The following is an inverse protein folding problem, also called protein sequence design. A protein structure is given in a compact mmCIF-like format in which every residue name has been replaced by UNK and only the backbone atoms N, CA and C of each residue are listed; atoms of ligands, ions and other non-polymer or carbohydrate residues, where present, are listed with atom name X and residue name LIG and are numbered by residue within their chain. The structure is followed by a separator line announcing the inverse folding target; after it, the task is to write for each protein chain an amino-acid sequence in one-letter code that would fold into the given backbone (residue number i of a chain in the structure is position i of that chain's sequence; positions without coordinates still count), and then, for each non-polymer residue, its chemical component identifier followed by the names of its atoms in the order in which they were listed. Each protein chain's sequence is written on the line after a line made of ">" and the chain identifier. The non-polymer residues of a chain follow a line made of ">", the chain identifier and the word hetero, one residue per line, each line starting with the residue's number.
data_IF_394291371564
#
_entry.id   IF_394291371564
#
_cell.length_a   1.000
_cell.length_b   1.000
_cell.length_c   1.000
_cell.angle_alpha   90.00
_cell.angle_beta   90.00
_cell.angle_gamma   90.00
#
_symmetry.space_group_name_H-M   'P 1'
#
loop_
_entity.id
_entity.type
_entity.pdbx_description
1 polymer ?
#
# COMPACT_ATOMS: atom_id res chain seq x y z
N UNK A 1 0.27 -1.56 -17.27
CA UNK A 1 -0.37 -0.50 -15.45
C UNK A 1 -1.52 -0.08 -15.43
N UNK A 2 -2.19 -0.89 -14.12
CA UNK A 2 -3.64 -0.25 -14.15
C UNK A 2 -3.86 1.15 -13.42
N UNK A 3 -4.74 1.79 -14.01
CA UNK A 3 -5.25 2.84 -13.71
C UNK A 3 -4.91 3.58 -12.63
N UNK A 4 -4.70 3.12 -11.48
CA UNK A 4 -4.64 4.03 -9.91
C UNK A 4 -3.20 4.71 -9.90
N UNK A 5 -2.25 3.21 -10.57
CA UNK A 5 -1.07 3.90 -10.22
C UNK A 5 -0.09 5.33 -11.29
N UNK A 6 -0.58 5.59 -12.13
CA UNK A 6 -0.28 6.73 -12.71
C UNK A 6 -0.54 7.72 -11.67
N UNK A 7 -2.15 7.95 -10.63
CA UNK A 7 -2.34 8.58 -9.93
C UNK A 7 -1.81 8.88 -9.05
N UNK A 8 -1.53 7.19 -7.77
CA UNK A 8 -1.26 7.85 -6.80
C UNK A 8 0.70 7.23 -6.90
N UNK A 9 1.04 7.64 -8.19
CA UNK A 9 2.87 8.28 -8.33
C UNK A 9 2.59 9.49 -8.59
N UNK A 10 1.90 10.62 -9.09
CA UNK A 10 1.81 11.79 -9.19
C UNK A 10 1.52 11.99 -7.34
N UNK A 11 0.49 11.49 -6.82
CA UNK A 11 0.40 12.13 -5.08
C UNK A 11 1.71 11.56 -4.45
N UNK A 12 1.94 10.60 -4.92
CA UNK A 12 3.39 10.21 -3.43
C UNK A 12 4.55 11.49 -3.99
N UNK A 13 4.76 12.25 -4.82
CA UNK A 13 5.79 13.20 -4.81
C UNK A 13 5.49 14.06 -4.36
N UNK A 14 4.35 14.20 -3.24
CA UNK A 14 3.67 15.34 -2.77
C UNK A 14 3.74 15.27 -1.26
N UNK A 15 4.58 14.14 -1.39
CA UNK A 15 4.63 13.68 0.90
C UNK A 15 4.98 14.26 1.28
N UNK A 16 5.62 15.72 1.22
CA UNK A 16 6.06 16.60 2.40
C UNK A 16 5.38 17.20 2.53
N UNK A 17 4.05 17.54 2.08
CA UNK A 17 2.93 18.00 2.14
C UNK A 17 1.43 17.60 2.46
N UNK A 18 2.11 16.28 3.11
CA UNK A 18 0.80 15.74 3.73
C UNK A 18 1.15 15.80 5.34
N UNK A 19 -0.01 16.12 6.49
CA UNK A 19 -0.29 16.04 7.35
C UNK A 19 -1.08 15.92 8.19
N UNK A 20 -1.47 15.79 9.83
CA UNK A 20 -2.57 15.67 10.18
C UNK A 20 -3.42 17.40 9.82
N UNK A 21 -4.63 16.94 9.60
CA UNK A 21 -5.19 18.55 9.34
C UNK A 21 -5.05 18.73 7.77
N UNK A 22 -4.25 17.96 6.69
CA UNK A 22 -4.13 18.08 5.75
C UNK A 22 -3.79 17.39 4.65
N UNK A 23 -4.37 16.51 3.86
CA UNK A 23 -4.06 15.07 3.69
C UNK A 23 -4.09 15.26 1.74
N UNK A 24 -2.97 15.12 1.36
CA UNK A 24 -3.19 14.58 -0.11
C UNK A 24 -4.58 13.64 -0.51
N UNK A 25 -4.86 14.18 -1.86
CA UNK A 25 -5.95 13.43 -1.84
C UNK A 25 -5.62 12.31 -3.63
N UNK A 26 -5.41 10.82 -3.19
CA UNK A 26 -5.43 10.50 -4.57
C UNK A 26 -6.78 10.25 -5.17
N UNK A 27 -8.01 10.40 -5.10
CA UNK A 27 -8.95 9.95 -5.64
C UNK A 27 -9.58 9.18 -4.37
N UNK A 28 -10.56 8.28 -5.00
CA UNK A 28 -11.56 7.49 -4.52
C UNK A 28 -11.17 5.89 -4.32
N UNK A 29 -11.36 5.17 -3.42
CA UNK A 29 -10.98 3.19 -3.57
C UNK A 29 -12.37 3.04 -4.46
N UNK A 30 -11.63 2.13 -5.98
CA UNK A 30 -12.43 1.49 -6.99
C UNK A 30 -12.47 -0.11 -7.04
N UNK A 31 -12.63 -0.77 -6.11
CA UNK A 31 -12.58 -1.71 -5.51
C UNK A 31 -14.01 -2.85 -5.54
N UNK A 32 -13.98 -3.83 -5.76
CA UNK A 32 -15.26 -4.33 -5.50
C UNK A 32 -16.39 -4.37 -6.65
N UNK A 33 -17.45 -4.24 -6.34
CA UNK A 33 -18.62 -3.59 -7.59
C UNK A 33 -18.36 -2.26 -7.52
N UNK A 34 -18.01 -1.74 -9.11
CA UNK A 34 -17.69 -0.25 -8.91
C UNK A 34 -19.46 0.48 -10.04
N UNK A 35 -19.90 1.57 -9.54
CA UNK A 35 -20.96 2.27 -10.14
C UNK A 35 -20.27 3.14 -11.49
N UNK A 36 -20.80 3.43 -12.62
CA UNK A 36 -20.14 4.19 -13.77
C UNK A 36 -20.44 5.72 -13.28
N UNK A 37 -19.42 6.48 -13.00
CA UNK A 37 -19.92 8.41 -12.91
C UNK A 37 -20.44 8.84 -13.77
N UNK A 38 -20.78 8.30 -15.54
CA UNK A 38 -21.34 9.03 -16.53
C UNK A 38 -22.97 8.52 -16.16
N UNK A 39 -22.90 7.68 -15.82
CA UNK A 39 -24.45 7.01 -15.69
C UNK A 39 -24.56 6.50 -14.48
N UNK A 40 -25.42 7.01 -13.22
CA UNK A 40 -25.13 6.51 -12.34
C UNK A 40 -26.82 5.43 -12.14
N UNK A 41 -27.58 5.28 -13.40
CA UNK A 41 -28.93 4.55 -13.00
C UNK A 41 -28.15 3.08 -13.33
N UNK A 42 -26.82 2.87 -14.20
CA UNK A 42 -26.67 1.60 -14.39
C UNK A 42 -25.62 0.76 -12.95
N UNK A 43 -26.25 -0.62 -12.93
CA UNK A 43 -25.74 -1.47 -11.72
C UNK A 43 -24.32 -1.33 -11.61
N UNK A 44 -23.31 -1.24 -10.76
CA UNK A 44 -22.29 -1.37 -10.52
C UNK A 44 -21.99 -2.38 -11.12
N UNK A 45 -20.62 -2.38 -11.52
CA UNK A 45 -20.34 -3.88 -11.93
C UNK A 45 -18.80 -4.57 -11.46
N UNK A 46 -18.05 -5.30 -10.96
CA UNK A 46 -16.85 -5.81 -10.69
C UNK A 46 -16.22 -5.23 -11.20
N UNK A 47 -14.58 -4.82 -10.62
CA UNK A 47 -13.74 -4.05 -10.90
C UNK A 47 -13.01 -4.83 -11.91
N UNK A 48 -12.43 -4.67 -12.95
CA UNK A 48 -11.43 -5.10 -13.96
C UNK A 48 -9.75 -5.17 -12.80
N UNK A 49 -10.04 -4.66 -12.09
CA UNK A 49 -8.66 -5.44 -11.29
C UNK A 49 -8.64 -6.53 -10.56
N UNK A 50 -7.34 -6.69 -11.26
CA UNK A 50 -7.02 -8.41 -10.40
C UNK A 50 -7.00 -8.12 -8.90
N UNK A 51 -6.96 -8.91 -7.88
CA UNK A 51 -6.55 -9.50 -6.51
C UNK A 51 -5.10 -8.72 -6.40
N UNK A 52 -4.27 -9.17 -6.88
CA UNK A 52 -3.05 -8.60 -6.59
C UNK A 52 -2.79 -6.85 -6.75
N UNK A 53 -3.65 -6.56 -7.81
CA UNK A 53 -3.71 -5.38 -8.29
C UNK A 53 -4.36 -4.12 -7.26
N UNK A 54 -5.57 -5.19 -6.66
CA UNK A 54 -6.42 -4.55 -5.18
C UNK A 54 -5.62 -4.22 -4.18
N UNK A 55 -4.87 -5.25 -3.62
CA UNK A 55 -4.12 -4.92 -2.64
C UNK A 55 -2.99 -3.95 -2.52
N UNK A 56 -2.28 -3.82 -3.88
CA UNK A 56 -1.55 -3.02 -4.23
C UNK A 56 -1.81 -1.62 -3.90
N UNK A 57 -3.26 -1.17 -4.41
CA UNK A 57 -4.40 -0.05 -4.40
C UNK A 57 -4.25 0.03 -3.14
N UNK A 58 -5.05 -0.33 -2.06
CA UNK A 58 -5.09 -0.52 -1.03
C UNK A 58 -3.64 -0.20 -0.30
N UNK A 59 -3.08 -0.79 -0.31
CA UNK A 59 -1.06 -0.65 -0.01
C UNK A 59 -0.37 0.67 -0.22
N UNK A 60 -0.73 1.58 -1.14
CA UNK A 60 -0.25 2.57 -1.74
C UNK A 60 -1.26 3.63 -1.06
N UNK A 61 -2.47 3.72 -1.29
CA UNK A 61 -3.30 4.58 -0.65
C UNK A 61 -2.64 4.73 0.92
N UNK A 62 -2.89 3.30 1.84
CA UNK A 62 -2.52 3.58 3.12
C UNK A 62 -1.22 3.71 3.55
N UNK A 63 -0.36 3.34 3.53
CA UNK A 63 1.34 4.15 3.53
C UNK A 63 1.06 5.76 2.77
N UNK A 64 0.19 6.27 1.84
CA UNK A 64 0.14 7.33 1.30
C UNK A 64 -0.58 8.33 2.41
N UNK A 65 -1.22 7.62 3.79
CA UNK A 65 -2.19 8.36 4.33
C UNK A 65 -2.86 9.09 3.98
N UNK A 66 -4.02 8.36 2.93
CA UNK A 66 -4.57 9.02 2.04
C UNK A 66 -6.11 9.10 2.47
N UNK A 67 -6.62 10.21 2.08
CA UNK A 67 -8.59 9.48 2.71
C UNK A 67 -8.87 8.20 1.99
N UNK A 68 -9.37 7.08 2.90
CA UNK A 68 -9.97 6.00 2.64
C UNK A 68 -11.54 6.11 2.25
N UNK A 69 -12.09 6.96 0.84
CA UNK A 69 -13.39 6.90 0.42
C UNK A 69 -13.10 5.59 -0.45
N UNK A 70 -13.98 4.65 -0.11
CA UNK A 70 -14.56 3.30 -0.77
C UNK A 70 -15.98 4.09 -1.79
N UNK A 71 -15.48 4.04 -2.85
CA UNK A 71 -16.88 3.98 -3.92
C UNK A 71 -17.28 2.98 -4.09
N UNK A 72 -17.31 1.64 -4.09
CA UNK A 72 -17.84 1.16 -4.48
C UNK A 72 -18.93 0.66 -3.67
N UNK A 73 -19.86 -0.49 -4.59
CA UNK A 73 -21.37 -0.70 -3.80
C UNK A 73 -21.58 -1.52 -3.03
N UNK A 74 -22.19 -1.22 -1.84
CA UNK A 74 -21.92 -1.48 -0.22
C UNK A 74 -22.73 -2.98 -0.05
N UNK A 75 -23.79 -3.17 -0.84
CA UNK A 75 -24.55 -4.09 -1.14
C UNK A 75 -24.37 -5.27 -1.70
N UNK A 76 -22.67 -5.32 -2.37
CA UNK A 76 -22.21 -6.67 -2.90
C UNK A 76 -20.73 -6.43 -2.34
N UNK A 77 -20.72 -6.73 -1.09
CA UNK A 77 -19.47 -7.00 -0.53
C UNK A 77 -18.73 -8.51 -0.70
N UNK A 78 -17.95 -9.06 -1.40
CA UNK A 78 -17.48 -10.42 -1.30
C UNK A 78 -16.35 -10.54 0.15
N UNK A 79 -15.79 -11.75 -0.01
CA UNK A 79 -14.89 -11.73 1.25
C UNK A 79 -13.35 -11.36 0.96
N UNK A 80 -13.49 -11.19 -0.39
CA UNK A 80 -12.11 -10.95 -0.92
C UNK A 80 -11.86 -9.40 -0.80
N UNK A 81 -13.30 -8.70 -0.97
CA UNK A 81 -12.78 -6.88 -1.06
C UNK A 81 -12.98 -6.66 0.71
N UNK A 82 -14.44 -7.22 1.56
CA UNK A 82 -13.91 -7.32 2.97
C UNK A 82 -12.09 -7.55 3.57
N UNK A 83 -11.85 -8.58 2.71
CA UNK A 83 -10.45 -8.94 3.54
C UNK A 83 -9.61 -7.50 3.17
N UNK A 84 -10.09 -6.90 1.86
CA UNK A 84 -8.90 -5.47 1.54
C UNK A 84 -9.34 -4.51 2.55
N UNK A 85 -10.70 -4.20 2.38
CA UNK A 85 -10.93 -3.27 2.86
C UNK A 85 -10.97 -2.56 4.34
N UNK A 86 -10.93 -4.41 4.73
CA UNK A 86 -10.73 -4.08 6.84
C UNK A 86 -9.49 -5.28 7.33
N UNK A 87 -8.94 -5.12 6.28
CA UNK A 87 -7.52 -5.43 7.04
C UNK A 87 -6.86 -4.45 8.22
N UNK A 88 -6.86 -4.23 9.43
CA UNK A 88 -6.87 -3.86 10.77
C UNK A 88 -5.57 -3.26 11.00
N UNK A 89 -4.27 -3.85 10.02
CA UNK A 89 -3.02 -3.47 10.52
C UNK A 89 -2.41 -2.69 8.98
N UNK A 90 -3.15 -3.09 8.04
CA UNK A 90 -3.02 -2.44 6.91
C UNK A 90 -3.59 -0.58 7.37
N UNK A 91 -4.84 -0.35 8.29
CA UNK A 91 -5.77 0.51 8.07
C UNK A 91 -5.14 1.06 9.52
N UNK A 92 -4.12 0.04 10.28
CA UNK A 92 -3.37 1.30 11.00
C UNK A 92 -2.22 1.93 10.69
N UNK A 93 -1.41 1.05 9.73
CA UNK A 93 -0.60 1.90 9.26
C UNK A 93 -1.04 3.30 8.45
N UNK A 94 -2.51 3.06 7.56
CA UNK A 94 -2.92 4.61 7.15
C UNK A 94 -2.89 5.50 7.90
N UNK A 95 -3.53 5.22 9.30
CA UNK A 95 -4.11 5.90 10.77
C UNK A 95 -3.07 6.37 11.33
N UNK A 96 -1.90 5.64 11.58
CA UNK A 96 -0.75 6.28 12.10
C UNK A 96 -0.48 7.41 12.78
N UNK A 97 -0.88 8.01 14.23
CA UNK A 97 -0.96 9.18 14.26
C UNK A 97 0.32 10.47 14.23
N UNK A 98 1.19 9.84 13.75
CA UNK A 98 2.75 10.78 13.25
C UNK A 98 2.39 11.29 11.56
N UNK A 99 1.13 10.34 10.90
CA UNK A 99 0.42 11.55 9.99
C UNK A 99 1.47 11.69 9.11
N UNK A 100 2.47 11.00 8.76
CA UNK A 100 3.30 11.02 7.70
C UNK A 100 2.87 10.03 6.16
N UNK A 101 2.80 10.95 5.21
CA UNK A 101 3.00 10.13 3.91
C UNK A 101 3.84 9.58 3.54
N UNK A 102 4.00 8.23 3.25
CA UNK A 102 5.26 7.37 2.58
C UNK A 102 5.91 8.33 1.48
N UNK A 103 7.37 7.67 1.54
CA UNK A 103 8.10 8.59 0.65
C UNK A 103 8.11 7.36 -0.50
N UNK A 104 8.55 7.94 -2.03
CA UNK A 104 9.10 7.07 -2.51
C UNK A 104 10.29 6.62 -2.67
N UNK A 105 10.66 5.42 -1.89
CA UNK A 105 12.55 5.34 -2.09
C UNK A 105 13.28 5.07 -3.52
N UNK A 106 12.46 3.89 -4.08
CA UNK A 106 12.78 3.55 -5.42
C UNK A 106 11.51 3.57 -6.15
N UNK A 107 11.81 4.48 -7.61
CA UNK A 107 10.53 4.44 -8.00
C UNK A 107 11.16 3.97 -9.82
N UNK A 108 11.10 2.79 -10.26
CA UNK A 108 11.70 2.60 -12.05
C UNK A 108 10.69 2.04 -12.63
N UNK A 109 10.51 1.95 -13.92
CA UNK A 109 9.40 1.16 -14.99
C UNK A 109 8.77 0.22 -14.33
N UNK A 110 9.62 -0.94 -13.48
CA UNK A 110 8.84 -1.68 -12.87
C UNK A 110 9.23 -2.37 -11.30
N UNK A 111 9.50 -1.37 -10.95
CA UNK A 111 9.72 -1.46 -9.02
C UNK A 111 9.28 -0.08 -8.51
N UNK A 112 8.18 -0.04 -7.12
CA UNK A 112 8.62 0.70 -6.60
C UNK A 112 8.81 0.24 -4.95
N UNK A 113 9.71 1.07 -4.31
CA UNK A 113 9.45 1.14 -2.65
C UNK A 113 9.26 1.85 -2.13
N UNK A 114 8.34 2.11 -0.83
CA UNK A 114 7.83 3.00 -0.42
C UNK A 114 8.08 2.92 1.16
N UNK A 115 8.47 4.25 1.77
CA UNK A 115 8.08 3.68 3.20
C UNK A 115 7.77 4.60 4.09
N UNK A 116 7.25 4.64 5.38
CA UNK A 116 6.11 5.24 6.37
C UNK A 116 6.59 5.21 7.67
N UNK A 117 7.75 6.22 7.97
CA UNK A 117 7.73 5.98 9.34
C UNK A 117 6.72 6.29 10.09
N UNK A 118 6.76 5.67 11.02
CA UNK A 118 5.55 5.58 12.24
C UNK A 118 5.97 6.23 13.59
N UNK A 119 4.81 5.88 14.71
CA UNK A 119 4.99 6.83 15.64
C UNK A 119 5.59 5.92 16.49
N UNK A 120 5.60 4.54 16.97
CA UNK A 120 6.32 3.53 17.57
C UNK A 120 7.39 3.69 17.77
N UNK A 121 8.61 4.31 16.61
CA UNK A 121 9.30 4.13 15.76
C UNK A 121 9.74 3.07 14.73
N UNK A 122 8.81 2.23 14.53
CA UNK A 122 9.09 1.25 13.61
C UNK A 122 8.73 1.66 12.15
N UNK A 123 9.19 1.03 10.96
CA UNK A 123 8.94 1.71 9.71
C UNK A 123 8.20 1.09 8.89
N UNK A 124 6.76 1.01 8.05
CA UNK A 124 5.97 0.43 7.06
C UNK A 124 6.81 0.71 5.78
N UNK A 125 6.75 -0.79 4.93
CA UNK A 125 7.53 -0.68 3.79
C UNK A 125 6.45 -1.18 2.54
N UNK A 126 6.39 -1.05 1.36
CA UNK A 126 5.52 -1.30 0.79
C UNK A 126 6.75 -1.47 -0.74
N UNK A 127 6.53 -3.20 -0.71
CA UNK A 127 7.82 -3.26 -1.93
C UNK A 127 6.71 -4.09 -3.42
N UNK A 128 6.54 -2.72 -4.53
CA UNK A 128 5.56 -2.85 -5.76
C UNK A 128 6.14 -3.58 -6.83
N UNK A 129 5.46 -4.80 -7.30
CA UNK A 129 6.12 -5.43 -8.65
C UNK A 129 4.91 -4.49 -9.61
N UNK A 130 5.52 -3.51 -10.41
CA UNK A 130 5.39 -2.73 -11.70
C UNK A 130 5.42 -3.47 -12.93
N UNK A 131 5.69 -4.56 -12.98
CA UNK A 131 6.04 -5.59 -13.88
C UNK A 131 5.09 -6.18 -14.49
N UNK A 132 4.93 -6.88 -15.83
CA UNK A 132 4.23 -7.95 -16.32
C UNK A 132 4.60 -9.40 -16.03
N UNK A 133 5.48 -9.34 -14.81
CA UNK A 133 5.64 -11.09 -14.72
C UNK A 133 6.51 -10.76 -13.59
N UNK A 134 6.32 -11.90 -12.60
CA UNK A 134 6.73 -12.16 -11.36
C UNK A 134 8.01 -11.74 -10.84
N UNK A 135 8.43 -11.19 -9.77
CA UNK A 135 9.63 -10.60 -9.51
C UNK A 135 10.11 -10.69 -8.35
N UNK A 136 11.40 -10.88 -7.91
CA UNK A 136 12.24 -10.77 -6.92
C UNK A 136 12.37 -9.06 -6.60
N UNK A 137 11.86 -8.84 -5.50
CA UNK A 137 11.75 -7.04 -5.10
C UNK A 137 12.65 -6.98 -3.50
N UNK A 138 13.87 -6.42 -3.37
CA UNK A 138 14.17 -6.27 -2.20
C UNK A 138 14.81 -4.72 -1.68
N UNK A 139 14.50 -4.55 -0.30
CA UNK A 139 14.53 -3.46 0.40
C UNK A 139 16.31 -3.94 1.78
N UNK A 140 17.14 -2.67 1.33
CA UNK A 140 18.29 -2.66 1.97
C UNK A 140 18.50 -1.78 3.05
N UNK A 141 18.59 -2.01 4.53
CA UNK A 141 18.06 -1.69 5.49
C UNK A 141 18.97 0.39 5.46
N UNK A 142 20.04 0.26 4.56
CA UNK A 142 20.80 1.69 4.06
C UNK A 142 19.58 2.68 3.58
N UNK A 143 18.71 1.64 2.66
CA UNK A 143 17.91 3.22 2.19
C UNK A 143 16.62 3.29 2.82
N UNK A 144 17.01 2.45 4.20
CA UNK A 144 15.64 3.08 4.87
C UNK A 144 16.15 3.82 6.05
N UNK A 145 17.45 3.90 6.31
CA UNK A 145 18.75 4.87 6.68
C UNK A 145 18.23 3.99 8.36
N UNK A 146 18.26 2.91 8.15
CA UNK A 146 18.60 2.16 9.22
C UNK A 146 19.73 1.12 9.56
N UNK A 147 19.89 0.52 10.80
CA UNK A 147 20.93 -0.28 10.70
C UNK A 147 21.00 -1.61 12.18
N UNK A 148 21.41 -2.92 12.01
CA UNK A 148 21.10 -3.81 13.24
C UNK A 148 20.09 -4.37 12.52
N UNK A 149 19.62 -4.85 13.93
CA UNK A 149 18.73 -6.43 13.76
C UNK A 149 16.89 -5.27 13.78
N UNK A 150 16.00 -5.89 12.76
CA UNK A 150 15.11 -5.58 12.57
C UNK A 150 13.70 -6.74 12.85
N UNK A 151 12.89 -6.96 13.34
CA UNK A 151 11.46 -7.93 13.37
C UNK A 151 10.93 -7.63 12.30
N UNK A 152 10.34 -8.46 11.30
CA UNK A 152 9.58 -8.39 9.82
C UNK A 152 8.30 -9.36 10.30
N UNK A 153 6.91 -8.48 10.02
CA UNK A 153 5.85 -8.22 9.74
C UNK A 153 5.44 -7.93 8.83
N UNK A 154 3.96 -9.09 7.75
CA UNK A 154 3.43 -8.69 6.57
C UNK A 154 2.02 -8.55 7.20
N UNK A 155 1.76 -7.20 6.54
CA UNK A 155 0.76 -7.15 7.36
C UNK A 155 -0.38 -7.44 6.55
N UNK A 156 -0.68 -7.58 5.49
CA UNK A 156 -1.72 -8.40 4.31
C UNK A 156 -1.99 -10.07 5.06
N UNK A 157 -0.71 -10.73 5.06
CA UNK A 157 -0.82 -11.74 5.55
C UNK A 157 -0.99 -12.53 7.33
N UNK A 158 -0.99 -10.95 8.00
CA UNK A 158 -0.39 -10.86 9.67
C UNK A 158 0.08 -11.82 10.11
N UNK A 159 1.40 -12.14 9.39
CA UNK A 159 2.15 -13.05 9.93
C UNK A 159 3.53 -12.49 9.92
N UNK A 160 4.55 -13.03 11.30
CA UNK A 160 5.58 -12.45 11.85
C UNK A 160 6.42 -13.36 10.47
N UNK A 161 7.50 -12.44 9.95
CA UNK A 161 8.64 -13.13 8.88
C UNK A 161 10.13 -13.47 9.36
N UNK A 162 9.97 -12.90 11.14
CA UNK A 162 11.51 -13.03 11.33
C UNK A 162 12.11 -12.20 11.87
N UNK A 163 13.69 -12.44 11.90
CA UNK A 163 14.70 -10.66 12.23
C UNK A 163 15.36 -11.00 11.05
N UNK A 164 15.40 -9.76 10.66
CA UNK A 164 16.28 -9.86 9.37
C UNK A 164 17.63 -8.60 10.00
N UNK A 165 18.93 -8.40 9.34
CA UNK A 165 19.72 -7.55 10.10
C UNK A 165 20.72 -6.10 8.54
N UNK A 166 20.25 -6.48 7.53
CA UNK A 166 20.57 -6.00 6.37
C UNK A 166 19.50 -5.92 5.09
N UNK A 167 18.75 -6.91 4.92
CA UNK A 167 18.17 -7.20 3.82
C UNK A 167 16.54 -7.59 3.67
N UNK A 168 15.99 -7.29 2.98
CA UNK A 168 14.68 -8.49 2.87
C UNK A 168 14.29 -8.23 1.72
N UNK A 169 14.11 -9.47 1.55
CA UNK A 169 13.47 -10.23 -0.25
C UNK A 169 12.39 -10.54 -0.60
N UNK A 170 11.30 -10.82 -1.41
CA UNK A 170 10.66 -11.39 -1.35
C UNK A 170 10.17 -11.39 -3.41
N UNK A 171 9.25 -12.50 -3.65
CA UNK A 171 9.19 -12.79 -4.61
C UNK A 171 7.80 -11.97 -5.10
N UNK A 172 7.33 -10.99 -5.58
CA UNK A 172 6.23 -10.93 -5.71
C UNK A 172 5.35 -10.79 -7.32
N UNK A 173 4.08 -11.64 -7.39
CA UNK A 173 3.32 -12.01 -8.44
C UNK A 173 3.34 -10.77 -9.16
N UNK A 174 2.92 -10.69 -10.87
CA UNK A 174 2.56 -9.13 -11.23
C UNK A 174 1.80 -8.57 -10.76
N UNK A 175 2.37 -7.26 -11.03
CA UNK A 175 1.21 -6.03 -10.24
C UNK A 175 1.32 -6.29 -8.88
N UNK A 176 1.76 -7.07 -8.17
CA UNK A 176 1.50 -7.36 -6.81
C UNK A 176 2.46 -6.44 -5.46
N UNK A 177 2.31 -6.60 -4.39
CA UNK A 177 2.43 -6.29 -3.22
C UNK A 177 2.93 -6.60 -2.13
N UNK A 178 3.83 -6.39 -1.65
CA UNK A 178 4.08 -6.52 -0.40
C UNK A 178 4.38 -5.38 0.89
N UNK A 179 3.38 -5.32 1.70
CA UNK A 179 3.40 -4.42 3.14
C UNK A 179 4.05 -4.88 4.13
N UNK A 180 4.96 -4.46 4.82
CA UNK A 180 5.66 -4.94 5.91
C UNK A 180 5.97 -3.91 6.43
N UNK A 181 6.21 -4.14 8.35
CA UNK A 181 6.41 -3.36 9.12
C UNK A 181 7.71 -3.62 9.90
N UNK A 182 9.31 -3.31 9.86
CA UNK A 182 10.16 -3.29 10.59
C UNK A 182 9.88 -2.56 11.92
N UNK A 183 10.52 -3.71 12.82
CA UNK A 183 10.32 -3.07 14.19
C UNK A 183 11.64 -3.19 14.50
N UNK A 184 12.28 -1.87 15.82
CA UNK A 184 13.84 -2.05 15.96
C UNK A 184 13.90 -3.42 17.01
N UNK A 185 14.89 -4.00 16.98
CA UNK A 185 14.94 -5.60 17.95
C UNK A 185 15.33 -4.57 19.12
N UNK A 186 15.36 -4.33 20.44
CA UNK A 186 16.23 -3.90 21.37
C UNK A 186 16.79 -5.32 21.96
#
# INVERSE_FOLDING_TARGET
>A
MPGFYPIGLSNARHYEYAGPGHWNDPDYILIGYVGNARDQKKPGEPTKLTPNEQYSYMSMWCLMAAPLFFSGDMRFLDDFTLNVLCNAEVIDVDQDPLGKQAKPLVQDDQNLIMAKPLADGSIAVGLFNLAEMPREISVDWSLLGLQGKHRIRDLWRQKDLGTFESRFSTTLPRHGVTMIRLYPVR
#
